data_IF_773239814138
#
_entry.id   IF_773239814138
#
_cell.length_a   1.000
_cell.length_b   1.000
_cell.length_c   1.000
_cell.angle_alpha   90.00
_cell.angle_beta   90.00
_cell.angle_gamma   90.00
#
_symmetry.space_group_name_H-M   'P 1'
#
loop_
_entity.id
_entity.type
_entity.pdbx_description
1 polymer ?
#
# COMPACT_ATOMS: atom_id res chain seq x y z
N UNK A 1 20.21 -5.88 0.23
CA UNK A 1 19.26 -4.93 0.16
C UNK A 1 18.16 -4.63 1.69
N UNK A 2 17.91 -3.95 2.06
CA UNK A 2 16.82 -3.80 3.48
C UNK A 2 15.68 -4.86 2.77
N UNK A 3 14.80 -5.40 3.97
CA UNK A 3 14.15 -5.82 3.43
C UNK A 3 12.65 -5.06 2.75
N UNK A 4 11.93 -4.99 2.03
CA UNK A 4 11.24 -4.51 1.63
C UNK A 4 9.40 -4.95 1.96
N UNK A 5 9.02 -4.22 2.62
CA UNK A 5 7.39 -4.47 2.37
C UNK A 5 6.62 -3.25 1.67
N UNK A 6 6.02 -3.66 0.71
CA UNK A 6 4.85 -3.05 -0.39
C UNK A 6 3.31 -3.25 0.51
N UNK A 7 2.76 -1.61 0.15
CA UNK A 7 1.57 -0.98 1.17
C UNK A 7 0.83 -0.84 -0.26
N UNK A 8 -0.66 -1.08 -0.77
CA UNK A 8 -1.31 -0.57 -1.47
C UNK A 8 -2.53 0.27 -0.79
N UNK A 9 -2.78 1.32 -0.88
CA UNK A 9 -4.01 2.34 -0.27
C UNK A 9 -4.63 3.28 -1.68
N UNK A 10 -5.88 3.65 -0.99
CA UNK A 10 -5.93 4.30 -2.09
C UNK A 10 -5.52 5.53 -2.19
N UNK A 11 -5.86 6.52 -3.13
CA UNK A 11 -5.20 7.85 -3.37
C UNK A 11 -5.71 8.84 -2.78
N UNK A 12 -5.47 9.28 -1.58
CA UNK A 12 -6.06 10.51 -0.73
C UNK A 12 -6.40 11.55 -1.93
N UNK A 13 -7.40 12.67 -1.40
CA UNK A 13 -7.87 13.62 -2.03
C UNK A 13 -7.06 14.80 -1.65
N UNK A 14 -6.08 14.79 -0.81
CA UNK A 14 -5.37 15.77 -1.20
C UNK A 14 -3.45 15.18 -1.16
N UNK A 15 -3.27 15.62 -2.32
CA UNK A 15 -1.69 14.88 -2.23
C UNK A 15 -0.61 15.02 -1.00
N UNK A 16 -0.88 16.07 -0.11
CA UNK A 16 0.11 16.05 0.63
C UNK A 16 -0.46 15.05 2.01
N UNK A 17 -1.00 14.23 1.79
CA UNK A 17 -1.51 13.12 3.16
C UNK A 17 -0.66 12.15 2.33
N UNK A 18 -0.76 11.43 1.14
CA UNK A 18 0.07 10.97 0.46
C UNK A 18 1.78 10.89 0.63
N UNK A 19 2.10 12.18 0.77
CA UNK A 19 3.50 12.73 0.83
C UNK A 19 3.63 12.41 2.37
N UNK A 20 2.61 12.41 3.42
CA UNK A 20 3.04 12.27 4.35
C UNK A 20 3.55 10.80 5.03
N UNK A 21 2.63 10.05 4.31
CA UNK A 21 2.95 8.91 4.36
C UNK A 21 4.34 8.02 4.13
N UNK A 22 4.76 9.05 2.71
CA UNK A 22 5.91 8.59 2.38
C UNK A 22 7.00 8.80 3.09
N UNK A 23 6.90 10.16 3.89
CA UNK A 23 8.09 10.56 4.48
C UNK A 23 7.76 9.78 5.75
N UNK A 24 6.31 9.04 6.08
CA UNK A 24 6.85 8.36 7.61
C UNK A 24 7.70 7.11 7.05
N UNK A 25 6.98 6.84 6.28
CA UNK A 25 7.98 5.47 5.60
C UNK A 25 9.51 5.48 5.30
N UNK A 26 10.29 6.89 4.79
CA UNK A 26 11.50 6.73 4.92
C UNK A 26 11.80 6.78 6.45
N UNK A 27 11.33 7.82 7.45
CA UNK A 27 11.40 7.47 8.99
C UNK A 27 11.21 6.16 9.18
N UNK A 28 10.40 5.52 9.17
CA UNK A 28 10.33 3.94 9.53
C UNK A 28 11.75 2.91 8.53
N UNK A 29 12.03 3.26 7.46
CA UNK A 29 13.23 2.96 6.97
C UNK A 29 14.26 3.22 7.49
N UNK A 30 14.79 4.30 8.03
CA UNK A 30 15.95 4.57 9.09
C UNK A 30 15.94 4.30 10.43
N UNK A 31 14.87 3.59 10.84
CA UNK A 31 14.93 3.59 12.66
C UNK A 31 15.17 1.67 12.60
N UNK A 32 14.24 1.16 11.38
CA UNK A 32 14.03 -0.27 11.64
C UNK A 32 14.65 -0.81 10.22
N UNK A 33 15.20 -0.12 9.37
CA UNK A 33 16.22 -0.83 8.21
C UNK A 33 15.16 -1.69 7.28
N UNK A 34 14.05 -1.55 7.25
CA UNK A 34 12.91 -1.75 6.21
C UNK A 34 12.63 -0.67 5.07
N UNK A 35 12.68 -0.94 3.95
CA UNK A 35 11.88 -0.25 2.91
C UNK A 35 10.47 -0.52 2.54
N UNK A 36 9.66 0.44 3.25
CA UNK A 36 8.45 0.37 2.93
C UNK A 36 7.79 1.40 1.48
N UNK A 37 7.31 0.58 0.36
CA UNK A 37 6.77 1.06 -0.59
C UNK A 37 5.49 1.25 -1.02
N UNK A 38 4.79 2.60 -0.77
CA UNK A 38 3.82 2.87 -0.96
C UNK A 38 3.03 3.09 -2.60
N UNK A 39 1.73 2.70 -2.74
CA UNK A 39 1.22 2.63 -3.76
C UNK A 39 -0.53 2.62 -3.78
N UNK A 40 -0.61 4.17 -4.53
CA UNK A 40 -2.16 4.65 -4.25
C UNK A 40 -2.40 4.60 -5.73
N UNK A 41 -3.87 4.19 -5.52
CA UNK A 41 -4.65 3.69 -6.59
C UNK A 41 -6.26 4.83 -6.60
N UNK A 42 -6.82 4.58 -7.42
CA UNK A 42 -8.29 4.93 -7.40
C UNK A 42 -8.89 4.18 -6.25
N UNK A 43 -9.64 4.45 -5.44
CA UNK A 43 -10.31 3.42 -4.58
C UNK A 43 -11.66 2.47 -5.21
N UNK A 44 -11.87 2.75 -6.29
CA UNK A 44 -12.86 1.92 -7.20
C UNK A 44 -11.77 0.53 -7.44
N UNK A 45 -10.28 0.83 -7.81
CA UNK A 45 -10.07 0.31 -8.55
C UNK A 45 -9.43 -0.84 -7.43
N UNK A 46 -9.04 -1.01 -5.91
CA UNK A 46 -8.84 -1.61 -5.19
C UNK A 46 -9.22 -2.96 -5.40
N UNK A 47 -10.36 -3.26 -5.39
CA UNK A 47 -11.62 -4.45 -5.67
C UNK A 47 -10.70 -5.54 -6.81
N UNK A 48 -10.25 -4.79 -7.70
CA UNK A 48 -9.60 -5.36 -9.27
C UNK A 48 -8.43 -5.53 -8.79
N UNK A 49 -7.30 -5.13 -8.82
CA UNK A 49 -6.41 -5.27 -8.07
C UNK A 49 -5.68 -6.27 -6.82
N UNK A 50 -6.95 -6.27 -5.79
CA UNK A 50 -6.95 -7.53 -4.92
C UNK A 50 -7.05 -8.52 -6.04
N UNK A 51 -8.40 -8.85 -6.38
CA UNK A 51 -8.27 -9.64 -7.31
C UNK A 51 -6.97 -10.76 -8.16
N UNK A 52 -6.43 -9.54 -8.83
CA UNK A 52 -5.45 -9.92 -9.83
C UNK A 52 -4.23 -10.22 -8.45
N UNK A 53 -3.93 -9.47 -7.88
CA UNK A 53 -3.04 -10.50 -6.48
C UNK A 53 -3.58 -11.63 -6.12
N UNK A 54 -4.63 -11.83 -5.98
CA UNK A 54 -4.95 -13.34 -5.44
C UNK A 54 -4.20 -14.23 -6.41
N UNK A 55 -5.14 -14.22 -7.87
CA UNK A 55 -4.67 -14.92 -9.02
C UNK A 55 -3.49 -15.08 -9.44
N UNK A 56 -3.00 -14.19 -8.93
CA UNK A 56 -1.22 -14.40 -9.33
C UNK A 56 -0.47 -15.29 -8.07
N UNK A 57 -0.77 -14.79 -6.69
CA UNK A 57 -0.21 -14.94 -5.78
C UNK A 57 0.94 -13.95 -5.69
N UNK A 58 0.84 -12.89 -5.95
CA UNK A 58 2.08 -12.15 -6.31
C UNK A 58 1.11 -10.86 -5.74
N UNK A 59 1.14 -10.27 -4.46
CA UNK A 59 0.13 -9.10 -4.40
C UNK A 59 0.91 -8.34 -3.51
N UNK A 60 0.37 -6.87 -2.92
CA UNK A 60 1.16 -6.13 -1.96
C UNK A 60 1.26 -6.90 -0.92
N UNK A 61 1.76 -7.00 0.23
CA UNK A 61 2.14 -7.44 1.46
C UNK A 61 0.78 -6.73 2.43
N UNK A 62 0.67 -5.43 2.29
CA UNK A 62 -0.55 -4.69 3.02
C UNK A 62 -1.48 -4.15 2.30
N UNK A 63 -2.77 -4.45 2.79
CA UNK A 63 -4.03 -3.65 1.72
C UNK A 63 -4.70 -2.78 2.95
N UNK A 64 -4.83 -1.41 2.47
CA UNK A 64 -5.86 -0.87 2.85
C UNK A 64 -7.14 -1.12 2.34
N UNK A 65 -8.43 -1.64 3.11
CA UNK A 65 -9.41 -2.04 2.53
C UNK A 65 -10.75 -1.43 3.43
N UNK A 66 -12.01 -0.90 2.61
CA UNK A 66 -12.52 -0.87 3.46
C UNK A 66 -13.50 -1.95 4.20
N UNK A 67 -14.33 -1.54 4.66
CA UNK A 67 -14.98 -2.93 5.71
C UNK A 67 -15.80 -3.82 4.84
N UNK A 68 -16.61 -3.10 3.73
CA UNK A 68 -17.56 -3.71 2.89
C UNK A 68 -16.49 -4.29 1.38
N UNK A 69 -15.23 -3.91 1.50
CA UNK A 69 -14.35 -4.94 0.31
C UNK A 69 -14.17 -6.30 0.61
N UNK A 70 -13.89 -6.87 -0.68
CA UNK A 70 -13.79 -8.19 -0.50
C UNK A 70 -12.23 -8.40 0.23
N UNK A 71 -11.82 -9.50 1.02
CA UNK A 71 -10.83 -9.83 1.77
C UNK A 71 -10.54 -10.87 1.42
N UNK A 72 -8.81 -11.63 1.96
CA UNK A 72 -8.26 -12.72 1.87
C UNK A 72 -8.43 -13.45 2.76
#
# INVERSE_FOLDING_TARGET
GAPRLSVLSWANTLHAMDDVLREQAKEYTKTKGIDVSWEFISHQDIPAKVAAAVESGAGPDIINLWTDMPHL
#
